data_IF_965693006082
#
_entry.id   IF_965693006082
#
_cell.length_a   1.000
_cell.length_b   1.000
_cell.length_c   1.000
_cell.angle_alpha   90.00
_cell.angle_beta   90.00
_cell.angle_gamma   90.00
#
_symmetry.space_group_name_H-M   'P 1'
#
loop_
_entity.id
_entity.type
_entity.pdbx_description
1 polymer ?
#
# COMPACT_ATOMS: atom_id res chain seq x y z
N UNK A 1 -4.20 6.21 39.38
CA UNK A 1 -3.68 4.91 38.35
C UNK A 1 -2.73 5.48 37.22
N UNK A 2 -1.24 4.62 37.01
CA UNK A 2 -0.36 4.87 36.47
C UNK A 2 -0.73 4.63 35.13
N UNK A 3 -0.21 6.17 34.34
CA UNK A 3 -0.50 6.09 32.84
C UNK A 3 0.28 4.93 32.54
N UNK A 4 0.20 3.53 32.03
CA UNK A 4 1.02 2.69 31.36
C UNK A 4 1.92 3.24 30.03
N UNK A 5 3.45 3.30 30.16
CA UNK A 5 4.17 4.04 29.19
C UNK A 5 4.07 2.79 28.08
N UNK A 6 3.18 2.98 26.80
CA UNK A 6 3.23 2.16 25.55
C UNK A 6 4.84 2.20 24.99
N UNK A 7 5.46 1.36 25.13
CA UNK A 7 6.87 1.08 24.95
C UNK A 7 6.56 0.69 23.46
N UNK A 8 7.72 1.72 22.84
CA UNK A 8 7.71 1.78 21.12
C UNK A 8 8.51 0.09 21.04
N UNK A 9 7.61 -0.70 20.23
CA UNK A 9 7.81 -1.64 20.01
C UNK A 9 8.36 -1.46 18.53
N UNK A 10 9.67 -2.13 18.38
CA UNK A 10 10.57 -2.15 17.30
C UNK A 10 9.46 -2.13 16.08
N UNK A 11 9.47 -1.42 15.77
CA UNK A 11 8.25 -1.22 14.39
C UNK A 11 9.21 -1.93 13.19
N UNK A 12 8.66 -3.37 13.22
CA UNK A 12 9.41 -4.29 12.54
C UNK A 12 9.59 -3.96 10.97
N UNK A 13 10.57 -3.88 10.31
CA UNK A 13 11.33 -3.22 8.92
C UNK A 13 10.03 -3.24 8.17
N UNK A 14 9.77 -1.57 8.00
CA UNK A 14 8.35 -1.38 7.32
C UNK A 14 9.21 -1.43 6.01
N UNK A 15 8.33 -2.69 5.58
CA UNK A 15 8.77 -2.69 3.62
C UNK A 15 9.15 -1.75 3.43
N UNK A 16 10.19 -0.93 2.44
CA UNK A 16 10.71 0.52 1.84
C UNK A 16 10.07 -0.09 0.39
N UNK A 17 8.88 0.35 0.12
CA UNK A 17 8.34 0.08 -0.97
C UNK A 17 8.41 1.51 -1.56
N UNK A 18 8.94 1.68 -2.51
CA UNK A 18 9.36 2.69 -3.53
C UNK A 18 8.06 3.23 -4.19
N UNK A 19 7.97 4.85 -4.16
CA UNK A 19 6.98 5.49 -4.81
C UNK A 19 7.30 5.05 -6.15
N UNK A 20 7.75 5.03 -6.91
CA UNK A 20 7.83 4.69 -7.83
C UNK A 20 6.86 2.93 -8.43
N UNK A 21 7.64 2.26 -7.70
CA UNK A 21 7.12 0.36 -7.34
C UNK A 21 4.99 1.12 -7.55
N UNK A 22 4.93 1.98 -6.28
CA UNK A 22 3.60 2.12 -6.23
C UNK A 22 2.71 2.72 -7.31
N UNK A 23 3.26 3.82 -7.86
CA UNK A 23 2.78 4.68 -9.78
C UNK A 23 2.52 3.22 -10.05
N UNK A 24 3.58 2.06 -10.52
CA UNK A 24 3.54 1.32 -11.56
C UNK A 24 2.69 0.49 -11.03
N UNK A 25 2.30 -0.06 -9.58
CA UNK A 25 1.38 -0.86 -9.40
C UNK A 25 -0.20 0.20 -9.69
N UNK A 26 -0.06 1.00 -9.74
CA UNK A 26 -1.65 1.51 -9.78
C UNK A 26 -1.73 1.90 -11.46
N UNK A 27 -0.71 2.09 -12.43
CA UNK A 27 -0.40 2.15 -13.88
C UNK A 27 -1.11 0.54 -14.07
N UNK A 28 -0.45 -0.58 -13.59
CA UNK A 28 -1.50 -2.10 -14.04
C UNK A 28 -2.59 -2.06 -13.61
N UNK A 29 -3.02 -1.77 -12.31
CA UNK A 29 -4.11 -1.82 -12.26
C UNK A 29 -5.10 -1.08 -12.86
N UNK A 30 -4.93 0.09 -13.54
CA UNK A 30 -5.89 0.77 -14.32
C UNK A 30 -5.73 0.39 -15.57
N UNK A 31 -4.88 -0.11 -16.03
CA UNK A 31 -4.56 -0.70 -17.65
C UNK A 31 -5.24 -2.28 -17.74
N UNK A 32 -5.80 -2.96 -16.52
CA UNK A 32 -6.53 -3.78 -16.44
C UNK A 32 -5.83 -5.20 -16.54
N UNK A 33 -4.14 -5.31 -16.19
CA UNK A 33 -3.50 -6.29 -16.47
C UNK A 33 -3.54 -7.13 -15.37
N UNK A 34 -3.40 -6.36 -14.39
CA UNK A 34 -3.29 -7.27 -13.12
C UNK A 34 -4.62 -6.94 -12.00
N UNK A 35 -5.22 -7.57 -11.10
CA UNK A 35 -5.78 -7.30 -10.07
C UNK A 35 -5.07 -6.02 -8.90
N UNK A 36 -5.88 -5.54 -8.36
CA UNK A 36 -5.20 -5.09 -6.63
C UNK A 36 -4.70 -6.03 -6.13
N UNK A 37 -4.20 -7.27 -6.01
CA UNK A 37 -3.84 -8.10 -4.85
C UNK A 37 -2.58 -8.09 -5.85
N UNK A 38 -2.80 -8.55 -7.15
CA UNK A 38 -1.67 -9.22 -7.73
C UNK A 38 -0.61 -8.20 -7.71
N UNK A 39 -1.19 -6.94 -8.07
CA UNK A 39 -0.14 -5.71 -8.32
C UNK A 39 0.78 -5.69 -6.99
N UNK A 40 0.14 -5.66 -5.70
CA UNK A 40 0.29 -5.45 -4.40
C UNK A 40 1.31 -6.59 -4.52
N UNK A 41 0.98 -7.79 -4.65
CA UNK A 41 2.08 -8.73 -4.92
C UNK A 41 3.21 -8.68 -5.62
N UNK A 42 3.03 -8.52 -7.35
CA UNK A 42 4.04 -7.56 -8.36
C UNK A 42 5.40 -6.81 -7.83
N UNK A 43 4.34 -5.93 -7.26
CA UNK A 43 5.44 -4.28 -7.35
C UNK A 43 5.89 -4.33 -5.81
N UNK A 44 5.45 -5.50 -4.67
CA UNK A 44 5.68 -5.79 -3.11
C UNK A 44 5.07 -4.34 -2.30
N UNK A 45 3.99 -3.74 -3.11
CA UNK A 45 3.45 -2.35 -2.35
C UNK A 45 2.39 -2.73 -1.34
N UNK A 46 2.42 -2.26 -0.72
CA UNK A 46 0.81 -2.84 0.64
C UNK A 46 -0.26 -2.30 -0.80
N UNK A 47 -1.33 -3.46 -0.51
CA UNK A 47 -3.03 -3.04 -0.64
C UNK A 47 -3.21 -1.38 -0.43
N UNK A 48 -3.29 -1.13 1.17
CA UNK A 48 -3.37 0.12 1.47
C UNK A 48 -2.98 1.00 1.03
N UNK A 49 -1.95 0.99 0.39
CA UNK A 49 -1.39 2.09 -0.19
C UNK A 49 -1.50 2.44 -1.84
N UNK A 50 -2.13 1.24 -2.72
CA UNK A 50 -2.57 1.29 -3.84
C UNK A 50 -4.07 1.05 -4.08
N UNK A 51 -4.95 0.99 -3.05
CA UNK A 51 -6.21 1.27 -3.44
C UNK A 51 -7.25 2.34 -3.06
N UNK A 52 -6.69 3.18 -2.51
CA UNK A 52 -7.26 4.43 -1.90
C UNK A 52 -7.28 5.41 -3.40
N UNK A 53 -5.80 5.30 -4.21
CA UNK A 53 -5.94 5.56 -5.61
C UNK A 53 -6.46 5.28 -6.49
N UNK A 54 -6.96 3.61 -6.74
CA UNK A 54 -7.52 3.27 -7.28
C UNK A 54 -9.22 3.41 -6.94
N UNK A 55 -9.73 3.31 -5.73
CA UNK A 55 -11.04 4.06 -5.25
C UNK A 55 -10.98 5.25 -5.82
N UNK A 56 -10.63 6.08 -5.07
CA UNK A 56 -10.95 7.49 -5.67
C UNK A 56 -11.30 7.47 -7.39
N UNK A 57 -10.74 7.09 -8.19
CA UNK A 57 -10.73 7.63 -9.62
C UNK A 57 -12.23 7.18 -10.13
N UNK A 58 -13.53 6.18 -9.49
CA UNK A 58 -14.68 5.89 -9.78
C UNK A 58 -15.49 6.25 -9.22
N UNK A 59 -15.14 7.59 -8.11
CA UNK A 59 -16.21 8.20 -7.11
C UNK A 59 -17.08 9.57 -7.44
N UNK A 60 -16.87 9.99 -8.97
CA UNK A 60 -17.57 11.29 -9.96
C UNK A 60 -18.40 10.52 -10.75
#
# INVERSE_FOLDING_TARGET
>A
MPRTKLGSSPKGKRKNWDEKDKVDAIKTVREKKLGIREAALHFRVPKSTIAPSIIKTNRF
#
